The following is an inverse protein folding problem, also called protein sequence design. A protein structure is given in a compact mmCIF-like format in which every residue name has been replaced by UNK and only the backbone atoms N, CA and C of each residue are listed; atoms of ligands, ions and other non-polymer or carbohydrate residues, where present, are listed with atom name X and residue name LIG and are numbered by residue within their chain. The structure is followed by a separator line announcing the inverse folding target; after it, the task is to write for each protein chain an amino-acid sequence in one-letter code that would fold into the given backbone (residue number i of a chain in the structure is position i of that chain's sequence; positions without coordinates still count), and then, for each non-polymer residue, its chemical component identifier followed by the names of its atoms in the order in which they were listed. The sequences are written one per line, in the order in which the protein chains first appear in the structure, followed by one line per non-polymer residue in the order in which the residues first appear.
data_IF_564938088946
#
_entry.id   IF_564938088946
#
_cell.length_a   1.000
_cell.length_b   1.000
_cell.length_c   1.000
_cell.angle_alpha   90.00
_cell.angle_beta   90.00
_cell.angle_gamma   90.00
#
_symmetry.space_group_name_H-M   'P 1'
#
loop_
_entity.id
_entity.type
_entity.pdbx_description
1 polymer ?
#
# COMPACT_ATOMS: atom_id res chain seq x y z
N UNK A 1 -41.62 -3.45 -17.09
CA UNK A 1 -42.29 -3.57 -15.78
C UNK A 1 -41.58 -4.08 -14.50
N UNK A 2 -40.75 -2.85 -13.59
CA UNK A 2 -40.07 -3.33 -12.55
C UNK A 2 -40.57 -3.59 -11.47
N UNK A 3 -40.44 -4.67 -10.93
CA UNK A 3 -41.07 -4.81 -9.37
C UNK A 3 -39.82 -5.17 -8.44
N UNK A 4 -39.64 -4.50 -7.56
CA UNK A 4 -38.03 -4.85 -6.66
C UNK A 4 -38.50 -5.29 -5.33
N UNK A 5 -36.96 -5.47 -4.71
CA UNK A 5 -37.15 -5.25 -3.34
C UNK A 5 -35.52 -5.93 -2.64
N UNK A 6 -35.38 -5.47 -1.94
CA UNK A 6 -34.44 -4.42 -1.20
C UNK A 6 -33.62 -5.59 0.12
N UNK A 7 -32.68 -5.57 0.49
CA UNK A 7 -31.13 -5.23 1.30
C UNK A 7 -31.23 -6.62 2.68
N UNK A 8 -30.19 -6.90 2.80
CA UNK A 8 -29.47 -6.77 3.99
C UNK A 8 -28.03 -7.17 4.31
N UNK A 9 -27.08 -6.23 4.89
CA UNK A 9 -26.13 -6.06 5.42
C UNK A 9 -25.62 -5.94 6.88
N UNK A 10 -24.95 -7.00 7.80
CA UNK A 10 -24.36 -6.58 8.48
C UNK A 10 -22.92 -7.53 8.79
N UNK A 11 -21.86 -7.29 8.90
CA UNK A 11 -21.03 -7.15 9.66
C UNK A 11 -20.36 -5.89 10.57
N UNK A 12 -20.02 -6.12 11.81
CA UNK A 12 -19.80 -5.13 12.46
C UNK A 12 -18.59 -4.18 12.20
N UNK A 13 -18.86 -3.11 13.01
CA UNK A 13 -17.92 -1.77 13.20
C UNK A 13 -16.11 -2.21 13.96
N UNK A 14 -15.50 -0.82 13.15
CA UNK A 14 -13.95 -0.91 14.12
C UNK A 14 -13.07 -1.21 12.98
N UNK A 15 -12.52 -0.47 11.93
CA UNK A 15 -11.56 0.07 10.94
C UNK A 15 -11.05 -1.11 9.78
N UNK A 16 -12.26 -2.40 9.87
CA UNK A 16 -12.26 -2.82 8.14
C UNK A 16 -13.28 -2.43 7.12
N UNK A 17 -13.43 -1.61 7.74
CA UNK A 17 -14.63 -0.75 6.35
C UNK A 17 -14.39 -0.73 5.20
N UNK A 18 -13.19 -0.72 4.61
CA UNK A 18 -13.16 -1.10 3.26
C UNK A 18 -11.99 -2.22 2.88
N UNK A 19 -12.43 -3.29 2.78
CA UNK A 19 -11.79 -4.66 2.58
C UNK A 19 -12.74 -5.28 0.96
N UNK A 20 -13.58 -4.45 0.42
CA UNK A 20 -14.03 -4.83 -0.31
C UNK A 20 -14.18 -3.63 -2.00
N UNK A 21 -14.24 -4.75 -2.96
CA UNK A 21 -14.45 -4.14 -4.37
C UNK A 21 -16.02 -4.22 -4.88
N UNK A 22 -16.74 -3.62 -5.32
CA UNK A 22 -18.11 -3.84 -6.23
C UNK A 22 -17.97 -3.34 -7.29
N UNK A 23 -18.54 -3.85 -7.74
CA UNK A 23 -19.21 -3.27 -9.71
C UNK A 23 -20.12 -3.61 -10.50
N UNK A 24 -20.62 -3.00 -11.26
CA UNK A 24 -22.29 -3.35 -11.60
C UNK A 24 -21.84 -3.69 -13.12
N UNK A 25 -21.61 -4.55 -13.82
CA UNK A 25 -21.70 -4.62 -14.91
C UNK A 25 -22.76 -4.75 -15.67
N UNK A 26 -23.27 -4.16 -16.88
CA UNK A 26 -24.18 -4.38 -17.98
C UNK A 26 -23.75 -5.15 -18.98
N UNK A 27 -24.75 -6.25 -18.81
CA UNK A 27 -24.51 -7.12 -19.95
C UNK A 27 -25.91 -7.63 -21.20
N UNK A 28 -25.71 -7.87 -22.18
CA UNK A 28 -26.90 -8.41 -22.90
C UNK A 28 -27.80 -9.47 -22.10
N UNK A 29 -29.18 -9.30 -22.20
CA UNK A 29 -30.05 -9.97 -21.91
C UNK A 29 -30.15 -11.27 -22.28
N UNK A 30 -29.97 -11.79 -23.02
CA UNK A 30 -29.41 -13.10 -23.44
C UNK A 30 -28.13 -13.86 -23.04
N UNK A 31 -27.12 -12.64 -22.82
CA UNK A 31 -25.48 -13.33 -22.49
C UNK A 31 -25.85 -13.33 -21.03
N UNK A 32 -27.19 -13.03 -20.20
CA UNK A 32 -27.18 -12.78 -18.53
C UNK A 32 -26.52 -14.42 -17.79
N UNK A 33 -26.78 -15.25 -18.32
CA UNK A 33 -26.59 -16.58 -17.75
C UNK A 33 -25.42 -16.88 -18.32
N UNK A 34 -24.53 -17.09 -19.38
CA UNK A 34 -23.25 -17.22 -19.66
C UNK A 34 -22.18 -16.43 -18.53
N UNK A 35 -22.74 -14.89 -18.95
CA UNK A 35 -22.06 -14.09 -18.09
C UNK A 35 -21.60 -14.20 -16.48
N UNK A 36 -22.42 -14.72 -16.02
CA UNK A 36 -22.98 -15.36 -14.26
C UNK A 36 -21.85 -16.38 -14.40
N UNK A 37 -22.29 -17.47 -14.94
CA UNK A 37 -21.03 -19.01 -15.12
C UNK A 37 -19.57 -18.20 -15.02
N UNK A 38 -19.27 -17.69 -16.36
CA UNK A 38 -18.06 -17.27 -16.81
C UNK A 38 -17.47 -16.79 -15.20
N UNK A 39 -17.85 -15.59 -15.06
CA UNK A 39 -17.54 -14.81 -13.08
C UNK A 39 -17.83 -16.12 -12.02
N UNK A 40 -18.75 -16.95 -11.96
CA UNK A 40 -18.23 -18.02 -10.99
C UNK A 40 -17.23 -18.69 -11.00
N UNK A 41 -17.01 -19.28 -12.43
CA UNK A 41 -15.46 -20.38 -12.76
C UNK A 41 -14.32 -19.43 -12.20
N UNK A 42 -14.18 -18.28 -12.75
CA UNK A 42 -13.02 -17.38 -12.48
C UNK A 42 -13.24 -17.09 -10.98
N UNK A 43 -13.87 -16.87 -9.84
CA UNK A 43 -14.03 -16.83 -8.74
C UNK A 43 -13.63 -18.18 -8.20
N UNK A 44 -14.00 -19.25 -8.51
CA UNK A 44 -13.06 -20.93 -8.33
C UNK A 44 -11.78 -20.61 -8.68
N UNK A 45 -10.89 -20.37 -9.35
CA UNK A 45 -9.94 -20.33 -9.96
C UNK A 45 -8.95 -19.38 -8.57
N UNK A 46 -9.35 -18.11 -8.69
CA UNK A 46 -9.16 -17.17 -7.85
C UNK A 46 -8.93 -17.42 -6.44
N UNK A 47 -9.80 -18.03 -6.13
CA UNK A 47 -10.27 -18.72 -4.80
C UNK A 47 -9.00 -19.58 -4.19
N UNK A 48 -8.80 -20.66 -5.13
CA UNK A 48 -7.85 -21.67 -5.21
C UNK A 48 -6.60 -20.97 -5.20
N UNK A 49 -6.03 -20.16 -6.13
CA UNK A 49 -5.44 -19.26 -5.71
C UNK A 49 -4.12 -18.94 -4.40
N UNK A 50 -5.82 -17.71 -3.83
CA UNK A 50 -5.65 -17.53 -3.05
C UNK A 50 -5.60 -17.94 -1.36
N UNK A 51 -5.97 -19.59 -1.57
CA UNK A 51 -6.44 -20.33 -0.58
C UNK A 51 -5.18 -20.07 0.68
N UNK A 52 -3.77 -19.64 0.19
CA UNK A 52 -3.08 -19.77 1.22
C UNK A 52 -2.45 -18.24 2.35
N UNK A 53 -3.26 -17.59 1.07
CA UNK A 53 -2.68 -16.22 1.73
C UNK A 53 -4.00 -15.03 2.05
N UNK A 54 -5.35 -15.50 1.20
CA UNK A 54 -6.66 -15.09 1.71
C UNK A 54 -7.72 -16.17 1.99
N UNK A 55 -7.86 -16.65 2.94
CA UNK A 55 -8.44 -18.27 2.76
C UNK A 55 -10.19 -17.60 3.37
N UNK A 56 -10.18 -16.34 3.60
CA UNK A 56 -11.59 -15.74 3.43
C UNK A 56 -11.99 -14.98 2.28
N UNK A 57 -11.49 -15.17 0.62
CA UNK A 57 -11.77 -14.37 -0.38
C UNK A 57 -13.44 -15.08 -0.41
N UNK A 58 -13.88 -14.12 -1.13
CA UNK A 58 -15.55 -14.40 -1.21
C UNK A 58 -15.70 -13.32 -2.59
N UNK A 59 -16.56 -14.00 -3.80
CA UNK A 59 -17.67 -13.27 -4.53
C UNK A 59 -18.69 -13.46 -4.96
N UNK A 60 -19.39 -12.97 -4.46
CA UNK A 60 -21.13 -13.39 -4.89
C UNK A 60 -21.76 -11.70 -5.96
N UNK A 61 -21.84 -12.65 -6.85
CA UNK A 61 -22.81 -12.16 -7.83
C UNK A 61 -24.66 -12.34 -7.83
N UNK A 62 -24.81 -10.95 -7.80
CA UNK A 62 -26.42 -10.75 -7.85
C UNK A 62 -27.14 -9.59 -8.73
N UNK A 63 -28.39 -9.74 -8.94
CA UNK A 63 -28.79 -9.41 -9.49
C UNK A 63 -29.00 -7.35 -9.65
N UNK A 64 -28.24 -6.53 -10.14
CA UNK A 64 -28.30 -4.96 -10.04
C UNK A 64 -29.14 -4.07 -10.97
N UNK A 65 -29.48 -3.14 -10.55
CA UNK A 65 -30.69 -2.37 -11.59
C UNK A 65 -29.15 -1.80 -12.21
N UNK A 66 -29.66 -1.77 -13.67
CA UNK A 66 -28.47 -1.33 -14.89
C UNK A 66 -29.00 0.26 -14.87
N UNK A 67 -27.77 1.08 -14.39
CA UNK A 67 -27.72 2.52 -14.69
C UNK A 67 -27.64 2.87 -16.12
N UNK A 68 -26.55 4.04 -16.51
CA UNK A 68 -26.08 4.25 -17.17
C UNK A 68 -24.78 3.66 -17.59
N UNK A 69 -24.45 3.24 -18.39
CA UNK A 69 -23.33 2.37 -18.10
C UNK A 69 -21.94 2.62 -19.78
N UNK A 70 -20.62 2.73 -19.16
CA UNK A 70 -19.70 2.99 -19.92
C UNK A 70 -19.85 2.06 -21.63
N UNK A 71 -18.96 2.56 -22.35
CA UNK A 71 -19.56 1.82 -24.22
C UNK A 71 -18.81 1.00 -23.74
N UNK A 72 -18.69 -0.05 -24.95
CA UNK A 72 -17.71 -0.95 -24.82
C UNK A 72 -16.40 -0.53 -25.44
N UNK A 73 -16.44 0.55 -25.86
CA UNK A 73 -15.31 1.10 -26.73
C UNK A 73 -14.03 1.81 -25.09
N UNK A 74 -14.67 2.63 -24.04
CA UNK A 74 -14.29 2.76 -22.94
C UNK A 74 -14.36 1.64 -21.97
N UNK A 75 -14.59 0.67 -21.40
CA UNK A 75 -14.77 -0.46 -20.80
C UNK A 75 -13.71 -0.94 -21.17
N UNK A 76 -13.17 -1.33 -22.41
CA UNK A 76 -11.74 -1.81 -22.72
C UNK A 76 -10.87 -1.41 -22.89
N UNK A 77 -10.94 -0.14 -22.87
CA UNK A 77 -9.65 0.64 -22.55
C UNK A 77 -9.77 1.18 -20.68
N UNK A 78 -10.84 1.14 -20.43
CA UNK A 78 -10.29 0.95 -18.65
C UNK A 78 -9.70 -0.11 -18.37
N UNK A 79 -10.00 -1.88 -18.52
CA UNK A 79 -10.13 -3.06 -18.32
C UNK A 79 -7.88 -2.95 -19.03
N UNK A 80 -8.03 -2.28 -19.86
CA UNK A 80 -6.28 -2.31 -20.56
C UNK A 80 -5.58 -1.69 -19.60
N UNK A 81 -6.13 -0.68 -18.65
CA UNK A 81 -5.60 0.21 -17.93
C UNK A 81 -4.96 -0.40 -16.58
N UNK A 82 -5.95 -1.22 -15.99
CA UNK A 82 -5.96 -1.76 -14.81
C UNK A 82 -4.99 -3.36 -15.56
N UNK A 83 -5.00 -3.87 -16.34
CA UNK A 83 -3.93 -4.65 -17.00
C UNK A 83 -2.45 -4.19 -16.95
N UNK A 84 -2.58 -2.93 -17.67
CA UNK A 84 -0.69 -2.17 -17.69
C UNK A 84 -0.47 -1.90 -17.02
N UNK A 85 -1.11 -1.11 -16.48
CA UNK A 85 -0.77 0.03 -14.80
C UNK A 85 -0.57 -1.31 -13.48
N UNK A 86 1.62 -1.37 -13.18
CA UNK A 86 1.77 -1.92 -12.61
C UNK A 86 0.89 -1.58 -10.83
N UNK A 87 0.84 -2.90 -10.13
CA UNK A 87 0.24 -2.64 -9.05
C UNK A 87 1.23 -4.05 -7.92
N UNK A 88 1.52 -3.73 -6.66
CA UNK A 88 2.39 -4.65 -5.98
C UNK A 88 3.74 -3.99 -5.76
N UNK A 89 4.52 -5.00 -5.44
CA UNK A 89 5.84 -4.97 -5.44
C UNK A 89 6.16 -5.19 -6.55
N UNK A 90 7.40 -3.94 -7.08
CA UNK A 90 8.02 -3.54 -8.35
C UNK A 90 9.53 -3.98 -7.98
N UNK A 91 10.23 -3.86 -7.02
CA UNK A 91 11.73 -4.04 -6.70
C UNK A 91 11.85 -4.18 -5.40
N UNK A 92 12.26 -5.34 -5.39
CA UNK A 92 13.35 -5.55 -3.44
C UNK A 92 14.55 -5.02 -3.68
N UNK A 93 14.82 -4.71 -2.48
CA UNK A 93 16.00 -4.01 -2.39
C UNK A 93 17.27 -4.91 -2.60
N UNK A 94 18.27 -4.14 -3.12
CA UNK A 94 19.82 -5.31 -3.50
C UNK A 94 20.76 -5.41 -2.28
N UNK A 95 20.39 -3.96 -1.60
CA UNK A 95 21.27 -3.62 -0.09
C UNK A 95 20.43 -4.00 1.00
N UNK A 96 19.28 -4.40 1.16
CA UNK A 96 18.64 -5.24 2.42
C UNK A 96 17.93 -6.20 1.94
N UNK A 97 18.57 -7.63 2.06
CA UNK A 97 17.83 -8.56 2.07
C UNK A 97 16.12 -8.99 2.55
N UNK A 98 15.11 -9.05 1.31
CA UNK A 98 13.47 -9.02 2.25
C UNK A 98 12.73 -7.58 2.17
N UNK A 99 13.48 -6.53 1.95
CA UNK A 99 13.29 -5.27 1.97
C UNK A 99 12.58 -5.33 0.49
N UNK A 100 11.33 -4.77 1.14
CA UNK A 100 10.37 -4.07 -0.55
C UNK A 100 10.75 -2.58 -0.78
N UNK A 101 11.86 -2.83 -1.82
CA UNK A 101 12.49 -1.42 -2.06
C UNK A 101 10.96 -0.19 -3.10
N UNK A 102 10.78 -0.74 -4.44
CA UNK A 102 9.88 0.18 -5.07
C UNK A 102 8.30 -0.94 -4.72
N UNK A 103 7.10 -0.22 -4.65
CA UNK A 103 5.74 -1.27 -4.88
C UNK A 103 5.05 0.73 -5.38
N UNK A 104 3.62 0.09 -5.97
CA UNK A 104 2.89 0.90 -6.35
C UNK A 104 1.71 -0.15 -5.40
N UNK A 105 0.34 0.70 -4.96
CA UNK A 105 -1.06 -0.50 -4.72
C UNK A 105 -1.46 0.85 -5.68
N UNK A 106 -2.70 -0.23 -6.48
CA UNK A 106 -4.26 0.15 -7.17
C UNK A 106 -4.69 0.94 -5.21
N UNK A 107 -4.96 1.55 -5.36
CA UNK A 107 -5.69 1.92 -3.83
C UNK A 107 -7.17 1.74 -4.01
N UNK A 108 -7.91 2.73 -5.15
CA UNK A 108 -9.28 2.95 -5.32
C UNK A 108 -9.92 3.22 -6.58
N UNK A 109 -10.82 2.49 -6.58
CA UNK A 109 -11.14 2.89 -8.02
C UNK A 109 -12.65 3.48 -7.64
N UNK A 110 -13.16 4.43 -8.35
CA UNK A 110 -14.17 5.69 -8.08
C UNK A 110 -14.78 5.75 -9.14
N UNK A 111 -16.07 5.28 -9.75
CA UNK A 111 -16.92 6.03 -10.50
C UNK A 111 -17.77 7.27 -9.94
N UNK A 112 -17.36 8.52 -10.94
CA UNK A 112 -17.68 9.72 -10.83
C UNK A 112 -18.51 10.75 -11.94
N UNK A 113 -19.46 9.58 -12.21
CA UNK A 113 -20.32 9.98 -12.93
C UNK A 113 -19.88 9.76 -14.62
N UNK A 114 -19.61 10.57 -15.13
CA UNK A 114 -19.25 10.96 -16.35
C UNK A 114 -17.47 10.42 -16.52
N UNK A 115 -16.81 10.40 -15.44
CA UNK A 115 -15.13 9.93 -15.38
C UNK A 115 -15.16 8.56 -14.36
N UNK A 116 -13.94 7.99 -14.37
CA UNK A 116 -13.37 6.92 -13.89
C UNK A 116 -12.18 7.19 -12.90
N UNK A 117 -12.10 7.49 -11.94
CA UNK A 117 -10.64 8.06 -11.15
C UNK A 117 -10.50 6.67 -10.39
N UNK A 118 -9.04 6.53 -11.00
CA UNK A 118 -8.25 5.68 -10.69
C UNK A 118 -6.72 5.78 -9.93
N UNK A 119 -6.86 5.77 -8.21
CA UNK A 119 -6.00 6.04 -7.82
C UNK A 119 -4.91 5.02 -6.89
N UNK A 120 -3.66 5.21 -7.62
CA UNK A 120 -2.35 4.70 -7.13
C UNK A 120 -1.78 5.52 -5.56
N UNK A 121 -1.15 4.60 -5.20
CA UNK A 121 -0.06 5.02 -3.95
C UNK A 121 0.90 4.30 -4.12
N UNK A 122 1.90 5.54 -4.78
CA UNK A 122 3.05 4.94 -5.57
C UNK A 122 4.07 5.01 -3.93
N UNK A 123 5.29 4.01 -4.06
CA UNK A 123 6.36 4.20 -2.53
C UNK A 123 7.63 3.67 -3.61
N UNK A 124 8.76 4.62 -2.75
CA UNK A 124 10.01 3.80 -3.14
C UNK A 124 10.77 4.17 -2.39
N UNK A 125 11.81 4.01 -1.65
CA UNK A 125 13.53 4.53 -1.06
C UNK A 125 13.98 5.26 -1.60
N UNK A 126 14.29 4.82 -3.06
CA UNK A 126 14.82 5.42 -4.19
C UNK A 126 13.97 6.42 -4.73
N UNK A 127 14.44 7.81 -5.22
CA UNK A 127 13.45 9.03 -5.60
C UNK A 127 13.80 8.60 -7.40
N UNK A 128 14.49 8.04 -8.19
CA UNK A 128 14.61 7.85 -9.12
C UNK A 128 14.00 6.66 -9.63
N UNK A 129 13.44 5.63 -8.90
CA UNK A 129 12.82 4.36 -9.30
C UNK A 129 11.14 4.98 -9.33
N UNK A 130 10.98 5.83 -8.38
CA UNK A 130 9.93 6.13 -7.75
C UNK A 130 9.39 7.31 -8.74
N UNK A 131 9.63 7.53 -9.54
CA UNK A 131 9.76 8.84 -10.83
C UNK A 131 9.19 8.04 -12.09
N UNK A 132 10.47 6.61 -11.99
CA UNK A 132 10.40 5.82 -13.78
C UNK A 132 9.90 4.63 -13.45
N UNK A 133 8.41 4.84 -11.99
CA UNK A 133 7.40 4.03 -12.17
C UNK A 133 5.97 4.57 -12.17
N UNK A 134 6.41 6.36 -11.81
CA UNK A 134 5.32 7.12 -11.98
C UNK A 134 4.83 7.47 -13.83
N UNK A 135 6.45 7.42 -14.29
CA UNK A 135 6.10 7.39 -16.08
C UNK A 135 5.91 6.24 -16.19
N UNK A 136 5.67 5.41 -16.06
CA UNK A 136 5.10 4.08 -15.92
C UNK A 136 3.49 4.14 -16.05
N UNK A 137 2.91 4.50 -15.22
CA UNK A 137 1.94 4.92 -14.96
C UNK A 137 1.08 6.02 -15.60
N UNK A 138 1.78 6.90 -16.11
CA UNK A 138 1.37 8.13 -16.57
C UNK A 138 1.57 7.11 -18.06
N UNK A 139 2.46 6.79 -18.69
CA UNK A 139 2.64 6.09 -20.01
C UNK A 139 1.35 5.11 -20.33
N UNK A 140 0.95 4.20 -19.09
CA UNK A 140 -0.41 3.38 -19.52
C UNK A 140 -1.37 4.24 -19.48
N UNK A 141 -1.22 5.23 -18.68
CA UNK A 141 -2.91 6.55 -18.95
C UNK A 141 -2.85 6.96 -20.44
N UNK A 142 -2.06 7.59 -20.77
CA UNK A 142 -2.01 8.43 -21.95
C UNK A 142 -2.46 7.66 -23.32
N UNK A 143 -1.71 6.46 -23.48
CA UNK A 143 -2.07 5.46 -24.38
C UNK A 143 -3.73 5.39 -24.74
N UNK A 144 -4.02 5.32 -23.53
CA UNK A 144 -5.52 5.08 -23.60
C UNK A 144 -6.37 6.23 -23.48
N UNK A 145 -5.72 7.45 -23.23
CA UNK A 145 -6.13 8.43 -23.66
C UNK A 145 -6.81 9.26 -22.16
N UNK A 146 -6.45 8.81 -21.16
CA UNK A 146 -6.86 9.11 -19.81
C UNK A 146 -5.87 10.38 -19.16
N UNK A 147 -6.32 11.12 -18.51
CA UNK A 147 -5.64 11.94 -18.15
C UNK A 147 -4.84 12.09 -16.67
N UNK A 148 -3.56 12.04 -16.41
CA UNK A 148 -2.85 11.69 -14.34
C UNK A 148 -2.71 12.97 -14.48
N UNK A 149 -2.75 12.55 -12.79
CA UNK A 149 -2.84 13.92 -11.91
C UNK A 149 -1.96 13.04 -11.08
N UNK A 150 -0.81 14.34 -10.41
CA UNK A 150 0.23 13.91 -9.20
C UNK A 150 0.18 14.62 -8.26
N UNK A 151 -0.86 14.64 -7.20
CA UNK A 151 -1.05 15.06 -5.55
C UNK A 151 0.31 15.07 -5.43
N UNK A 152 0.62 16.56 -4.68
CA UNK A 152 2.10 16.37 -4.19
C UNK A 152 2.47 15.28 -2.72
N UNK A 153 3.03 15.07 -3.04
CA UNK A 153 4.43 13.42 -2.69
C UNK A 153 5.32 13.79 -1.36
N UNK A 154 5.85 13.08 -1.01
CA UNK A 154 6.87 12.91 0.11
C UNK A 154 8.01 11.95 -0.38
N UNK A 155 9.17 12.25 0.07
CA UNK A 155 10.44 12.13 -0.21
C UNK A 155 10.70 10.78 0.33
N UNK A 156 11.11 9.22 -0.54
CA UNK A 156 11.72 8.50 0.17
C UNK A 156 12.91 8.76 1.38
N UNK A 157 13.13 7.75 1.82
CA UNK A 157 14.74 7.86 3.23
C UNK A 157 15.66 6.84 2.83
N UNK A 158 16.55 6.76 1.70
CA UNK A 158 17.22 5.80 1.38
C UNK A 158 17.98 5.44 2.81
N UNK A 159 18.26 4.13 2.56
CA UNK A 159 19.30 3.90 3.89
C UNK A 159 20.73 3.93 3.57
N UNK A 160 21.69 4.72 4.57
CA UNK A 160 22.90 4.85 4.74
C UNK A 160 23.60 3.77 6.01
N UNK A 161 24.22 2.49 5.05
CA UNK A 161 24.36 1.63 6.43
C UNK A 161 26.07 1.51 6.84
N UNK A 162 26.52 2.97 6.63
CA UNK A 162 27.95 3.49 6.69
C UNK A 162 27.76 4.77 7.40
N UNK A 163 26.36 5.01 7.91
CA UNK A 163 26.13 6.21 8.81
C UNK A 163 26.82 6.10 10.01
N UNK A 164 27.31 7.27 10.67
CA UNK A 164 28.20 7.64 11.95
C UNK A 164 26.91 7.45 13.06
N UNK A 165 25.79 7.85 13.20
CA UNK A 165 25.16 7.69 14.66
C UNK A 165 24.20 6.86 14.30
N UNK A 166 24.07 5.96 12.96
CA UNK A 166 23.75 4.06 13.40
C UNK A 166 24.86 3.50 13.94
N UNK A 167 25.96 3.78 13.37
CA UNK A 167 26.72 3.02 14.74
C UNK A 167 27.18 3.18 16.02
N UNK A 168 26.71 4.30 16.19
CA UNK A 168 26.61 4.64 17.57
C UNK A 168 25.33 4.29 18.35
N UNK A 169 24.02 4.41 17.45
CA UNK A 169 23.22 3.85 18.28
C UNK A 169 22.96 2.13 18.26
N UNK A 170 23.85 1.30 17.43
CA UNK A 170 23.77 -0.33 17.32
C UNK A 170 24.87 -0.52 18.25
N UNK A 171 26.02 0.57 19.02
CA UNK A 171 26.43 -0.16 20.14
C UNK A 171 26.03 0.90 21.42
N UNK A 172 25.07 1.62 21.24
CA UNK A 172 24.36 1.94 22.74
C UNK A 172 23.28 0.67 22.89
N UNK A 173 22.26 0.61 21.77
CA UNK A 173 21.40 -0.71 21.90
C UNK A 173 21.94 -2.25 22.59
N UNK A 174 23.37 -2.59 22.37
CA UNK A 174 24.04 -3.20 22.50
C UNK A 174 24.43 -3.45 23.69
N UNK A 175 24.67 -2.39 24.14
CA UNK A 175 25.26 -1.93 25.55
C UNK A 175 24.03 -2.18 27.03
N UNK A 176 22.73 -1.56 26.46
CA UNK A 176 21.56 -1.73 27.40
C UNK A 176 21.25 -2.79 27.08
N UNK A 177 20.49 -3.57 25.91
CA UNK A 177 20.09 -4.48 25.73
C UNK A 177 20.63 -6.07 25.91
N UNK A 178 22.36 -5.84 25.65
CA UNK A 178 22.77 -6.97 25.82
C UNK A 178 22.99 -7.58 24.60
N UNK A 179 22.37 -7.28 23.59
CA UNK A 179 22.11 -8.08 22.15
C UNK A 179 22.57 -7.04 20.88
N UNK A 180 23.03 -7.74 19.61
CA UNK A 180 22.98 -6.71 18.34
C UNK A 180 21.18 -6.48 18.07
N UNK A 181 21.37 -4.89 17.84
CA UNK A 181 20.08 -4.38 17.69
C UNK A 181 19.66 -4.63 15.96
N UNK A 182 18.53 -4.89 15.73
CA UNK A 182 18.18 -5.06 14.43
C UNK A 182 17.62 -3.84 13.34
N UNK A 183 18.68 -3.81 12.42
CA UNK A 183 18.68 -2.71 11.52
C UNK A 183 18.00 -3.11 10.57
N UNK A 184 16.27 -2.45 10.30
CA UNK A 184 15.38 -2.26 9.37
C UNK A 184 15.22 -1.00 8.69
N UNK A 185 15.24 -1.11 7.46
CA UNK A 185 13.93 -0.14 6.63
C UNK A 185 12.82 -0.77 6.61
N UNK A 186 11.86 0.45 6.56
CA UNK A 186 10.31 -0.16 6.37
C UNK A 186 9.92 0.76 5.58
N UNK A 187 8.86 -0.44 4.98
CA UNK A 187 8.40 0.04 3.65
C UNK A 187 7.00 0.79 4.00
N UNK A 188 7.03 1.85 4.51
CA UNK A 188 6.52 3.18 4.92
C UNK A 188 7.22 4.70 4.87
N UNK A 189 6.10 5.57 5.00
CA UNK A 189 6.33 6.93 5.01
C UNK A 189 7.32 7.30 6.41
N UNK A 190 8.15 8.07 6.51
CA UNK A 190 8.43 7.88 7.79
C UNK A 190 9.17 10.00 7.48
N UNK A 191 8.84 10.87 8.41
CA UNK A 191 9.31 12.10 8.56
C UNK A 191 10.97 12.41 8.00
N UNK A 192 11.35 11.19 8.25
CA UNK A 192 12.89 11.41 8.42
C UNK A 192 13.33 11.55 6.74
N UNK A 193 12.49 11.19 5.74
CA UNK A 193 12.83 11.33 4.35
C UNK A 193 12.51 12.74 3.98
N UNK A 194 11.49 13.43 4.64
CA UNK A 194 11.63 15.08 4.52
C UNK A 194 12.46 15.89 5.42
N UNK A 195 12.92 15.57 6.26
CA UNK A 195 13.76 16.13 6.92
C UNK A 195 15.24 15.88 6.32
N UNK A 196 15.63 15.09 5.71
CA UNK A 196 16.62 14.88 4.88
C UNK A 196 16.85 15.26 3.66
N UNK A 197 15.34 15.75 2.72
CA UNK A 197 15.10 16.24 1.57
C UNK A 197 15.43 18.34 2.23
N UNK A 198 15.49 18.57 3.23
CA UNK A 198 15.32 19.86 3.43
C UNK A 198 17.32 20.05 4.14
N UNK A 199 17.60 19.12 4.78
CA UNK A 199 18.82 18.68 5.13
C UNK A 199 19.51 17.73 4.52
N UNK A 200 20.19 17.95 4.00
CA UNK A 200 20.88 16.49 3.05
C UNK A 200 21.96 15.91 3.14
N UNK A 201 22.79 17.10 4.55
CA UNK A 201 24.48 16.62 5.16
C UNK A 201 23.37 16.07 6.69
N UNK A 202 22.35 15.75 7.07
CA UNK A 202 21.71 15.48 8.17
C UNK A 202 22.24 13.65 7.95
N UNK A 203 22.91 13.49 9.04
CA UNK A 203 23.13 12.11 9.40
C UNK A 203 22.10 11.68 10.50
N UNK A 204 21.11 10.49 10.34
CA UNK A 204 19.98 10.53 10.71
C UNK A 204 19.35 9.03 11.09
N UNK A 205 18.80 8.69 12.25
CA UNK A 205 18.38 7.76 12.78
C UNK A 205 16.49 7.81 13.22
N UNK A 206 16.11 6.61 13.08
CA UNK A 206 14.91 6.68 13.73
C UNK A 206 14.86 5.02 14.50
N UNK A 207 14.13 5.10 15.76
CA UNK A 207 14.27 4.12 16.70
C UNK A 207 13.03 4.20 17.77
N UNK A 208 12.27 3.53 18.23
CA UNK A 208 11.08 3.78 19.31
C UNK A 208 10.74 2.56 20.16
N UNK A 209 10.07 2.79 20.52
CA UNK A 209 9.25 1.64 21.50
C UNK A 209 8.80 0.72 20.52
N UNK A 210 8.28 -0.52 21.35
CA UNK A 210 7.41 -1.55 20.25
C UNK A 210 5.88 -1.05 20.64
N UNK A 211 5.29 -0.74 19.29
CA UNK A 211 3.78 -0.28 19.28
C UNK A 211 3.10 -1.17 18.61
N UNK A 212 2.05 -1.81 19.07
CA UNK A 212 1.48 -2.93 18.53
C UNK A 212 -0.15 -1.93 17.54
N UNK A 213 -0.67 -2.46 16.79
CA UNK A 213 -1.77 -1.89 16.33
C UNK A 213 -1.64 -0.19 15.75
N UNK A 214 -0.67 0.35 15.80
CA UNK A 214 -0.86 1.65 15.46
C UNK A 214 -1.89 2.27 14.45
N UNK A 215 -2.07 3.14 14.45
CA UNK A 215 -3.70 4.00 13.75
C UNK A 215 -5.10 2.86 13.75
N UNK A 216 -4.85 1.87 15.19
CA UNK A 216 -6.38 1.21 15.11
C UNK A 216 -6.97 1.68 16.41
N UNK A 217 -8.18 1.13 16.59
CA UNK A 217 -8.84 1.15 18.34
C UNK A 217 -8.01 0.19 19.16
N UNK A 218 -7.63 -0.99 18.32
CA UNK A 218 -6.22 -1.98 18.92
C UNK A 218 -4.79 -1.14 19.35
N UNK A 219 -4.95 0.26 19.19
CA UNK A 219 -3.85 0.70 19.16
C UNK A 219 -2.92 0.60 20.36
N UNK A 220 -1.82 0.08 21.08
CA UNK A 220 -1.22 0.00 22.61
C UNK A 220 0.33 -0.06 22.26
N UNK A 221 1.12 0.58 23.45
CA UNK A 221 2.45 0.22 23.32
C UNK A 221 2.47 -0.56 24.73
N UNK A 222 3.81 -1.22 24.14
CA UNK A 222 4.35 -2.38 25.14
C UNK A 222 5.52 -1.27 26.39
N UNK A 223 5.34 -1.31 27.76
CA UNK A 223 5.46 -0.22 28.49
C UNK A 223 7.13 -0.61 29.14
N UNK A 224 7.27 -2.15 29.13
CA UNK A 224 8.84 -2.37 29.24
C UNK A 224 10.30 -1.97 28.11
N UNK A 225 9.41 -1.66 26.83
CA UNK A 225 9.72 -1.15 25.55
C UNK A 225 10.22 0.24 25.84
N UNK A 226 9.19 1.17 26.26
CA UNK A 226 9.31 2.43 27.01
C UNK A 226 10.68 2.77 27.76
N UNK A 227 10.93 2.37 29.12
CA UNK A 227 12.02 1.85 29.17
C UNK A 227 13.47 1.74 29.04
N UNK A 228 13.23 0.43 28.02
CA UNK A 228 14.04 0.53 27.25
C UNK A 228 14.85 1.22 26.20
N UNK A 229 14.43 1.74 25.69
CA UNK A 229 13.91 2.82 24.81
C UNK A 229 14.54 3.92 25.38
N UNK A 230 14.09 4.76 26.50
CA UNK A 230 14.49 5.90 26.95
C UNK A 230 16.07 5.47 27.05
N UNK A 231 16.76 4.47 27.98
CA UNK A 231 17.76 4.07 28.47
C UNK A 231 18.59 3.48 27.18
N UNK A 232 18.45 3.54 26.00
CA UNK A 232 19.07 3.44 24.88
C UNK A 232 19.44 4.70 24.53
N UNK A 233 18.03 5.69 24.39
CA UNK A 233 18.20 7.35 24.01
C UNK A 233 19.51 8.14 24.77
N UNK A 234 19.24 7.73 26.40
CA UNK A 234 20.13 8.24 26.84
C UNK A 234 21.62 8.09 27.01
N UNK A 235 22.04 6.61 25.95
CA UNK A 235 23.43 5.93 26.33
C UNK A 235 23.57 6.49 24.74
N UNK A 236 23.08 6.60 24.22
CA UNK A 236 23.07 6.92 22.80
C UNK A 236 23.65 8.36 22.50
N UNK A 237 22.87 9.21 23.15
CA UNK A 237 23.47 10.83 23.45
C UNK A 237 24.71 11.00 24.15
N UNK A 238 24.87 9.79 25.31
CA UNK A 238 26.19 10.00 25.88
C UNK A 238 27.37 9.23 25.03
N UNK A 239 27.45 8.29 24.07
CA UNK A 239 28.25 7.55 23.35
C UNK A 239 28.76 8.64 22.18
N UNK A 240 27.85 9.80 21.16
CA UNK A 240 27.61 10.43 20.44
C UNK A 240 28.40 11.76 21.04
N UNK A 241 28.18 12.19 22.76
CA UNK A 241 28.69 13.20 22.81
C UNK A 241 30.63 12.71 22.57
N UNK A 242 31.13 11.57 22.73
CA UNK A 242 32.22 10.83 22.94
C UNK A 242 33.10 11.12 21.75
N UNK A 243 32.17 10.71 20.54
CA UNK A 243 32.81 10.56 19.29
C UNK A 243 33.06 11.20 18.15
#
# INVERSE_FOLDING_TARGET
MWQGLWYNRRICQGIRSQLYAEAVIAVKKDERAKAITLIEEEAVKISAELKTIDPDFKLSVEEAKVGEAMSGSHSSKFFAYLHLAPSGVITMSYDIPGLVQTSTNLAVVKNEGENISVQYLSRSSSATELEALKSRLVAAAELLGATFEEPGGYPGWQPDLSSKILAVMKQSYKEIAGKEATCAAVHAGLECGMIGEKFPDMDMVSFGPEIKGAHSVDEKVEIESVESFYKVLIKALENFAKS
#
